data_IF_208289032593
#
_entry.id   IF_208289032593
#
_cell.length_a   1.000
_cell.length_b   1.000
_cell.length_c   1.000
_cell.angle_alpha   90.00
_cell.angle_beta   90.00
_cell.angle_gamma   90.00
#
_symmetry.space_group_name_H-M   'P 1'
#
loop_
_entity.id
_entity.type
_entity.pdbx_description
1 polymer ?
#
# COMPACT_ATOMS: atom_id res chain seq x y z
N UNK A 1 6.53 44.36 -15.20
CA UNK A 1 5.64 44.27 -14.39
C UNK A 1 4.81 42.88 -15.24
N UNK A 2 4.34 42.42 -16.38
CA UNK A 2 4.21 41.57 -16.96
C UNK A 2 4.52 40.51 -17.35
N UNK A 3 5.83 40.10 -16.88
CA UNK A 3 6.64 38.69 -16.95
C UNK A 3 6.54 37.95 -15.52
N UNK A 4 6.27 38.68 -14.56
CA UNK A 4 6.14 37.95 -12.73
C UNK A 4 4.87 37.49 -12.74
N UNK A 5 3.64 38.04 -13.83
CA UNK A 5 2.25 37.59 -13.47
C UNK A 5 2.05 36.68 -14.25
N UNK A 6 2.52 36.56 -15.65
CA UNK A 6 2.94 35.13 -16.50
C UNK A 6 3.73 33.92 -15.66
N UNK A 7 4.30 34.26 -14.99
CA UNK A 7 5.45 32.72 -14.22
C UNK A 7 4.53 32.68 -13.00
N UNK A 8 3.61 33.56 -12.34
CA UNK A 8 3.20 33.22 -10.88
C UNK A 8 1.95 32.33 -11.64
N UNK A 9 0.99 32.70 -12.57
CA UNK A 9 0.42 32.10 -12.74
C UNK A 9 0.40 30.74 -13.53
N UNK A 10 1.86 30.27 -14.60
CA UNK A 10 2.17 29.20 -14.61
C UNK A 10 2.55 28.27 -13.50
N UNK A 11 2.90 28.59 -12.48
CA UNK A 11 3.12 27.99 -11.27
C UNK A 11 2.28 27.52 -10.41
N UNK A 12 1.20 28.47 -10.37
CA UNK A 12 -0.15 27.98 -10.04
C UNK A 12 -1.20 26.31 -10.78
N UNK A 13 -0.70 26.83 -12.18
CA UNK A 13 -1.17 25.65 -12.84
C UNK A 13 -0.81 24.35 -12.72
N UNK A 14 1.00 24.35 -12.63
CA UNK A 14 1.55 23.59 -12.57
C UNK A 14 1.59 23.06 -10.90
N UNK A 15 1.43 23.39 -10.04
CA UNK A 15 1.14 23.03 -8.69
C UNK A 15 0.07 22.23 -8.57
N UNK A 16 -1.06 22.98 -8.96
CA UNK A 16 -2.92 21.89 -9.45
C UNK A 16 -2.75 20.67 -10.18
N UNK A 17 -1.91 20.85 -11.38
CA UNK A 17 -1.67 19.54 -11.83
C UNK A 17 -1.30 18.54 -11.09
N UNK A 18 0.13 19.08 -11.09
CA UNK A 18 1.42 17.98 -9.45
C UNK A 18 0.16 17.09 -8.22
N UNK A 19 -0.56 18.05 -7.86
CA UNK A 19 -1.60 17.66 -6.97
C UNK A 19 -2.34 16.88 -7.69
N UNK A 20 -3.36 16.84 -8.22
CA UNK A 20 -4.33 15.80 -8.71
C UNK A 20 -3.27 15.02 -9.78
N UNK A 21 -1.94 14.99 -9.93
CA UNK A 21 -1.31 13.87 -9.81
C UNK A 21 -0.99 12.53 -9.07
N UNK A 22 -0.87 13.35 -8.23
CA UNK A 22 -0.36 13.15 -6.35
C UNK A 22 -1.36 12.20 -5.95
N UNK A 23 -2.53 12.45 -6.12
CA UNK A 23 -3.47 12.05 -5.46
C UNK A 23 -4.01 10.77 -5.84
N UNK A 24 -3.95 10.95 -7.98
CA UNK A 24 -4.29 9.79 -8.63
C UNK A 24 -3.24 8.99 -8.15
N UNK A 25 -1.81 9.02 -8.15
CA UNK A 25 -0.78 7.87 -7.81
C UNK A 25 -0.87 7.25 -6.72
N UNK A 26 -1.46 8.01 -5.49
CA UNK A 26 -1.46 6.99 -4.19
C UNK A 26 -2.61 6.14 -4.07
N UNK A 27 -3.77 6.23 -5.26
CA UNK A 27 -4.70 4.98 -5.64
C UNK A 27 -4.22 4.02 -6.15
N UNK A 28 -3.16 4.11 -7.27
CA UNK A 28 -2.50 3.02 -7.78
C UNK A 28 -1.64 2.76 -6.98
N UNK A 29 -0.72 2.98 -5.90
CA UNK A 29 0.53 2.43 -5.05
C UNK A 29 -0.49 1.61 -4.33
N UNK A 30 -1.71 1.94 -3.28
CA UNK A 30 -2.47 1.51 -2.13
C UNK A 30 -2.88 -0.16 -3.27
N UNK A 31 -3.64 -0.47 -4.93
CA UNK A 31 -4.07 -1.09 -5.38
C UNK A 31 -2.59 -2.41 -5.80
N UNK A 32 -1.70 -1.37 -5.84
CA UNK A 32 -0.45 -2.20 -5.85
C UNK A 32 0.34 -3.26 -4.80
N UNK A 33 0.40 -2.18 -3.32
CA UNK A 33 0.22 -3.07 -2.09
C UNK A 33 -0.84 -3.82 -1.88
N UNK A 34 -1.60 -3.89 -1.89
CA UNK A 34 -2.78 -5.18 -1.94
C UNK A 34 -2.71 -6.17 -3.04
N UNK A 35 -2.53 -6.00 -4.15
CA UNK A 35 -1.92 -7.14 -4.99
C UNK A 35 -0.19 -7.87 -4.31
N UNK A 36 0.63 -7.27 -4.05
CA UNK A 36 1.66 -7.33 -3.07
C UNK A 36 1.46 -7.87 -2.01
N UNK A 37 0.13 -7.72 -1.31
CA UNK A 37 -0.20 -8.59 0.14
C UNK A 37 -0.95 -9.89 -0.17
N UNK A 38 -1.49 -9.66 -1.40
CA UNK A 38 -2.23 -11.30 -1.76
C UNK A 38 -1.62 -12.30 -2.33
N UNK A 39 -0.49 -11.69 -2.93
CA UNK A 39 0.79 -12.37 -3.27
C UNK A 39 1.85 -13.45 -1.95
N UNK A 40 1.79 -12.31 -1.27
CA UNK A 40 2.99 -12.19 0.01
C UNK A 40 2.18 -13.71 0.79
N UNK A 41 0.61 -13.34 1.20
CA UNK A 41 -0.52 -14.51 1.42
C UNK A 41 0.03 -15.62 1.07
N UNK A 42 -0.04 -15.56 -0.14
CA UNK A 42 0.16 -17.09 -0.82
C UNK A 42 0.95 -17.59 -0.78
N UNK A 43 2.42 -17.45 -0.72
CA UNK A 43 3.82 -17.34 -0.77
C UNK A 43 3.73 -18.05 0.40
N UNK A 44 3.57 -16.91 1.65
CA UNK A 44 3.41 -17.68 2.86
C UNK A 44 2.74 -19.26 3.21
N UNK A 45 1.62 -19.12 2.98
CA UNK A 45 0.52 -20.21 2.86
C UNK A 45 1.86 -21.58 2.14
N UNK A 46 2.19 -21.17 1.19
CA UNK A 46 3.30 -22.31 0.22
C UNK A 46 4.39 -22.86 1.29
N UNK A 47 5.16 -21.81 2.06
CA UNK A 47 5.66 -21.68 2.86
C UNK A 47 5.97 -22.71 4.11
N UNK A 48 4.61 -22.36 4.85
CA UNK A 48 3.97 -23.02 5.42
C UNK A 48 4.00 -24.68 5.40
N UNK A 49 3.66 -25.11 4.31
CA UNK A 49 3.14 -26.22 4.14
C UNK A 49 4.02 -26.97 3.40
N UNK A 50 5.01 -26.21 2.68
CA UNK A 50 6.53 -27.05 2.23
C UNK A 50 7.19 -26.96 2.66
N UNK A 51 7.88 -25.62 3.36
CA UNK A 51 9.27 -25.55 3.79
C UNK A 51 9.59 -25.20 5.20
N UNK A 52 8.46 -24.95 6.20
CA UNK A 52 8.35 -25.27 7.37
C UNK A 52 9.93 -24.43 7.88
N UNK A 53 10.26 -22.97 7.34
CA UNK A 53 11.24 -22.32 7.74
C UNK A 53 10.50 -21.21 8.72
N UNK A 54 11.49 -21.14 9.71
CA UNK A 54 11.70 -19.76 10.88
C UNK A 54 10.82 -18.39 9.94
N UNK A 55 10.06 -17.83 10.55
CA UNK A 55 9.45 -16.49 9.93
C UNK A 55 10.75 -15.62 9.97
N UNK A 56 11.80 -15.43 9.92
CA UNK A 56 12.70 -14.37 10.14
C UNK A 56 13.34 -14.84 8.73
N UNK A 57 13.87 -16.32 8.55
CA UNK A 57 14.63 -16.34 7.22
C UNK A 57 13.62 -16.15 5.92
N UNK A 58 12.33 -16.93 6.12
CA UNK A 58 11.32 -16.58 5.06
C UNK A 58 11.06 -14.99 4.71
N UNK A 59 11.23 -14.48 5.56
CA UNK A 59 10.50 -12.64 5.32
C UNK A 59 12.55 -12.08 4.37
N UNK A 60 13.36 -12.95 5.14
CA UNK A 60 14.64 -12.33 4.23
C UNK A 60 14.51 -12.97 3.06
N UNK A 61 14.04 -14.31 2.99
CA UNK A 61 14.42 -14.47 1.31
C UNK A 61 12.87 -14.13 0.66
N UNK A 62 12.14 -13.35 0.65
CA UNK A 62 10.77 -12.64 0.24
C UNK A 62 11.20 -11.01 -0.22
N UNK A 63 12.56 -10.45 0.77
CA UNK A 63 12.53 -8.64 0.60
C UNK A 63 12.63 -8.57 -0.41
N UNK A 64 13.41 -9.48 -1.86
CA UNK A 64 12.95 -8.89 -3.13
C UNK A 64 11.43 -8.80 -3.83
N UNK A 65 10.93 -9.78 -3.24
CA UNK A 65 9.66 -10.03 -3.81
C UNK A 65 8.34 -9.18 -3.08
N UNK A 66 8.30 -8.87 -1.91
CA UNK A 66 7.51 -7.99 -1.25
C UNK A 66 7.71 -7.00 -0.63
N UNK A 67 7.07 -6.17 -0.72
CA UNK A 67 7.57 -4.07 -0.15
C UNK A 67 7.01 -4.70 0.96
N UNK A 68 6.46 -5.60 2.00
CA UNK A 68 6.18 -5.70 3.10
C UNK A 68 7.59 -6.09 3.78
N UNK A 69 8.14 -7.34 3.07
CA UNK A 69 9.51 -8.06 3.96
C UNK A 69 10.47 -7.27 3.60
N UNK A 70 10.51 -6.83 2.37
CA UNK A 70 11.67 -5.66 2.42
C UNK A 70 11.52 -4.30 3.66
N UNK A 71 10.37 -4.06 3.79
CA UNK A 71 10.45 -3.15 4.97
C UNK A 71 10.43 -3.31 6.06
N UNK A 72 9.90 -5.03 6.68
CA UNK A 72 10.34 -5.75 7.93
C UNK A 72 11.55 -5.45 7.84
N UNK A 73 12.44 -6.23 7.04
CA UNK A 73 13.79 -6.44 7.63
C UNK A 73 14.45 -5.84 7.74
N UNK A 74 14.33 -4.42 7.25
CA UNK A 74 14.99 -3.13 7.59
C UNK A 74 14.61 -2.80 9.18
N UNK A 75 13.64 -2.86 9.86
CA UNK A 75 13.72 -2.46 10.88
C UNK A 75 14.58 -3.15 12.03
N UNK A 76 14.22 -2.31 13.18
CA UNK A 76 15.76 -2.92 14.27
C UNK A 76 14.88 -3.43 15.02
N UNK A 77 14.10 -3.94 15.44
CA UNK A 77 13.59 -4.95 15.98
C UNK A 77 13.36 -6.71 15.40
N UNK A 78 13.84 -6.79 13.57
CA UNK A 78 13.75 -7.44 13.09
C UNK A 78 14.40 -8.91 13.57
N UNK A 79 15.66 -8.67 13.94
CA UNK A 79 16.52 -9.66 14.59
C UNK A 79 15.73 -10.20 15.62
N UNK A 80 15.45 -10.13 16.54
CA UNK A 80 14.46 -10.47 17.46
C UNK A 80 13.50 -10.38 17.39
N UNK A 81 12.35 -10.14 16.96
CA UNK A 81 11.12 -10.27 16.82
C UNK A 81 10.53 -9.88 15.01
N UNK A 82 10.83 -10.98 13.98
CA UNK A 82 10.28 -10.75 12.69
C UNK A 82 8.86 -10.31 12.49
N UNK A 83 8.01 -10.88 12.91
CA UNK A 83 6.28 -10.45 13.17
C UNK A 83 6.36 -9.11 13.70
N UNK A 84 6.59 -8.54 15.06
CA UNK A 84 6.65 -7.25 15.37
C UNK A 84 7.51 -6.11 14.21
N UNK A 85 8.19 -6.83 13.46
CA UNK A 85 8.55 -5.83 12.09
C UNK A 85 7.89 -5.87 11.43
N UNK A 86 7.24 -7.06 10.99
CA UNK A 86 6.11 -7.42 10.01
C UNK A 86 4.96 -6.56 10.20
N UNK A 87 4.75 -5.89 11.96
CA UNK A 87 2.80 -5.47 12.13
C UNK A 87 3.90 -4.10 11.83
N UNK A 88 4.82 -3.67 12.51
CA UNK A 88 5.44 -2.11 11.73
C UNK A 88 5.63 -1.89 10.74
N UNK A 89 6.32 -2.15 9.60
CA UNK A 89 5.63 -2.59 8.30
C UNK A 89 4.23 -2.49 7.61
N UNK A 90 3.46 -3.42 7.96
CA UNK A 90 2.08 -2.82 7.83
C UNK A 90 1.73 -1.68 8.31
N UNK A 91 1.85 -1.08 9.39
CA UNK A 91 1.46 0.36 9.74
C UNK A 91 2.18 1.60 9.32
N UNK A 92 2.85 1.09 9.08
CA UNK A 92 3.69 2.47 7.82
C UNK A 92 3.28 2.27 6.21
N UNK A 93 3.44 1.01 5.80
CA UNK A 93 3.02 1.06 4.19
C UNK A 93 1.20 1.38 4.52
N UNK A 94 0.42 0.88 4.92
CA UNK A 94 -1.16 0.92 5.02
C UNK A 94 -1.78 1.96 5.29
N UNK A 95 -1.98 2.86 4.72
CA UNK A 95 -2.45 4.25 5.00
C UNK A 95 -4.38 4.04 5.18
N UNK A 96 -4.77 3.28 4.98
CA UNK A 96 -6.30 2.82 4.95
C UNK A 96 -6.08 2.21 6.31
N UNK A 97 -7.44 2.17 7.33
CA UNK A 97 -7.47 1.05 8.70
C UNK A 97 -8.09 0.13 8.00
N UNK A 98 -8.78 -0.11 6.78
CA UNK A 98 -9.58 -1.25 6.45
C UNK A 98 -8.37 -2.62 6.23
N UNK A 99 -7.13 -1.67 5.33
CA UNK A 99 -6.47 -2.75 4.64
C UNK A 99 -5.61 -3.12 6.02
N UNK A 100 -4.82 -2.33 6.47
CA UNK A 100 -4.50 -2.19 7.63
C UNK A 100 -4.82 -3.19 8.85
N UNK A 101 -5.78 -3.23 8.84
CA UNK A 101 -6.79 -4.18 9.65
C UNK A 101 -6.53 -5.68 9.56
N UNK A 102 -6.97 -5.77 8.07
CA UNK A 102 -6.95 -7.47 7.35
C UNK A 102 -5.01 -7.77 7.48
N UNK A 103 -4.04 -6.42 7.23
CA UNK A 103 -2.75 -7.38 7.69
C UNK A 103 -2.37 -7.55 8.54
N UNK A 104 -2.35 -6.76 9.54
CA UNK A 104 -2.60 -7.16 10.89
C UNK A 104 -2.96 -8.03 11.61
N UNK A 105 -4.52 -8.14 10.88
CA UNK A 105 -4.77 -9.70 11.31
C UNK A 105 -4.21 -11.01 10.68
N UNK A 106 -3.59 -11.25 9.65
CA UNK A 106 -3.33 -11.66 9.31
C UNK A 106 -1.59 -11.94 9.97
N UNK A 107 -0.65 -11.27 10.05
CA UNK A 107 0.55 -11.07 10.85
C UNK A 107 0.66 -11.67 12.03
N UNK A 108 -0.45 -11.53 12.57
CA UNK A 108 -1.22 -11.89 14.17
C UNK A 108 -1.23 -12.94 14.59
N UNK A 109 -1.55 -14.23 13.03
CA UNK A 109 -1.62 -15.14 13.11
C UNK A 109 -0.43 -16.12 12.67
N UNK A 110 0.32 -15.54 12.46
CA UNK A 110 1.96 -16.20 12.22
C UNK A 110 2.68 -16.86 13.30
N UNK A 111 3.17 -18.19 13.57
CA UNK A 111 3.71 -18.24 14.51
C UNK A 111 2.70 -19.04 15.78
N UNK A 112 1.40 -18.90 15.82
CA UNK A 112 0.47 -19.03 17.22
C UNK A 112 -0.10 -20.12 17.27
N UNK A 113 -0.57 -21.11 16.27
CA UNK A 113 -0.99 -21.83 16.04
C UNK A 113 -0.39 -23.17 14.91
N UNK A 114 -1.04 -24.61 14.69
CA UNK A 114 -0.45 -25.56 14.37
C UNK A 114 -0.95 -25.61 12.68
N UNK A 115 0.04 -26.11 12.02
CA UNK A 115 0.24 -25.60 10.76
C UNK A 115 -1.03 -25.78 10.35
N UNK A 116 -2.47 -26.61 10.32
CA UNK A 116 -3.37 -27.06 9.64
C UNK A 116 -4.12 -25.25 9.65
N UNK A 117 -4.30 -24.54 11.22
CA UNK A 117 -4.70 -23.51 11.78
C UNK A 117 -4.46 -22.21 10.91
N UNK A 118 -2.69 -22.50 11.14
CA UNK A 118 -2.24 -21.07 10.08
C UNK A 118 -2.66 -21.35 9.25
N UNK A 119 -2.74 -22.16 8.21
CA UNK A 119 -3.66 -22.14 6.68
C UNK A 119 -4.57 -21.11 6.84
N UNK A 120 -5.72 -22.51 7.24
CA UNK A 120 -7.10 -21.91 7.83
C UNK A 120 -6.93 -19.94 7.39
N UNK A 121 -6.24 -19.77 9.20
CA UNK A 121 -5.87 -18.43 9.23
C UNK A 121 -6.10 -17.60 7.52
N UNK A 122 -4.80 -17.88 7.02
CA UNK A 122 -4.22 -16.89 6.26
C UNK A 122 -5.63 -17.49 4.82
N UNK A 123 -5.75 -18.41 4.67
CA UNK A 123 -6.98 -18.76 3.82
C UNK A 123 -8.43 -17.41 4.36
N UNK A 124 -8.37 -17.14 5.58
CA UNK A 124 -9.31 -16.33 5.91
C UNK A 124 -8.97 -15.21 5.38
N UNK A 125 -8.18 -14.71 5.76
CA UNK A 125 -7.61 -13.11 5.38
C UNK A 125 -7.01 -13.23 3.65
N UNK A 126 -7.07 -13.94 2.85
CA UNK A 126 -7.22 -14.28 1.88
C UNK A 126 -8.46 -13.63 0.95
N UNK A 127 -9.52 -14.37 1.79
CA UNK A 127 -10.61 -13.75 1.59
C UNK A 127 -11.16 -12.96 2.02
N UNK A 128 -10.86 -12.15 2.79
CA UNK A 128 -11.66 -10.64 3.45
C UNK A 128 -10.24 -9.62 2.83
N UNK A 129 -9.29 -10.24 2.33
CA UNK A 129 -8.25 -8.78 1.33
C UNK A 129 -9.53 -8.80 -0.34
N UNK A 130 -9.98 -9.85 -0.60
CA UNK A 130 -10.75 -9.92 -1.88
C UNK A 130 -11.22 -8.24 -2.11
N UNK A 131 -12.25 -8.25 -1.16
CA UNK A 131 -13.16 -7.11 -0.97
C UNK A 131 -12.02 -5.53 -0.86
N UNK A 132 -11.22 -5.73 -0.21
CA UNK A 132 -10.13 -4.41 -0.22
C UNK A 132 -9.62 -4.37 -1.48
N UNK A 133 -9.27 -5.13 -2.04
CA UNK A 133 -8.92 -5.03 -3.56
C UNK A 133 -10.02 -4.11 -4.59
N UNK A 134 -10.82 -5.43 -4.76
CA UNK A 134 -12.18 -4.72 -5.14
C UNK A 134 -12.42 -2.94 -5.24
N UNK A 135 -12.89 -2.85 -4.30
CA UNK A 135 -12.57 -0.93 -3.58
C UNK A 135 -11.43 -0.63 -4.38
N UNK A 136 -10.29 -1.19 -4.03
CA UNK A 136 -8.98 -0.15 -4.52
C UNK A 136 -9.15 0.05 -6.19
N UNK A 137 -9.46 -1.32 -6.85
CA UNK A 137 -9.91 -1.04 -8.21
C UNK A 137 -10.90 -0.55 -8.82
N UNK A 138 -11.66 -0.37 -8.32
CA UNK A 138 -12.53 0.59 -8.09
C UNK A 138 -12.23 1.91 -8.38
N UNK A 139 -11.82 2.58 -7.13
CA UNK A 139 -11.30 3.78 -6.70
C UNK A 139 -10.50 4.67 -7.60
N UNK A 140 -9.37 2.85 -8.68
CA UNK A 140 -8.58 3.63 -8.87
C UNK A 140 -9.08 3.95 -10.24
N UNK A 141 -9.67 3.12 -11.15
CA UNK A 141 -10.48 2.94 -12.26
C UNK A 141 -11.61 4.62 -12.33
N UNK A 142 -12.26 4.80 -11.19
CA UNK A 142 -13.25 5.98 -10.78
C UNK A 142 -12.77 7.05 -10.68
N UNK A 143 -11.72 7.26 -9.38
CA UNK A 143 -11.48 8.58 -9.11
C UNK A 143 -9.79 9.07 -9.53
N UNK A 144 -9.54 8.35 -10.59
CA UNK A 144 -8.13 8.88 -10.83
C UNK A 144 -8.07 10.04 -12.20
N UNK A 145 -8.78 9.87 -13.20
CA UNK A 145 -9.41 10.81 -14.25
C UNK A 145 -10.32 12.38 -13.56
N UNK A 146 -11.12 11.97 -12.19
CA UNK A 146 -11.72 12.59 -11.09
C UNK A 146 -10.59 13.78 -11.33
N UNK A 147 -9.83 12.82 -10.43
CA UNK A 147 -8.41 14.11 -9.18
C UNK A 147 -7.89 14.73 -10.17
N UNK A 148 -7.72 14.26 -11.26
CA UNK A 148 -6.41 14.95 -12.65
C UNK A 148 -7.37 16.12 -12.92
N UNK A 149 -8.90 15.74 -13.51
CA UNK A 149 -9.85 17.06 -14.17
C UNK A 149 -10.14 17.70 -12.56
N UNK A 150 -9.84 17.49 -11.52
CA UNK A 150 -10.33 18.82 -10.21
C UNK A 150 -8.44 19.39 -10.50
N UNK A 151 -7.75 18.69 -10.26
CA UNK A 151 -6.21 19.58 -10.14
C UNK A 151 -6.23 20.50 -11.12
N UNK A 152 -6.73 20.18 -12.03
CA UNK A 152 -6.16 21.04 -13.44
C UNK A 152 -7.23 22.34 -13.12
N UNK A 153 -8.93 21.66 -13.20
CA UNK A 153 -9.98 22.69 -12.83
C UNK A 153 -9.38 24.14 -11.61
N UNK A 154 -8.94 23.34 -10.62
CA UNK A 154 -8.60 24.35 -9.49
C UNK A 154 -7.15 25.36 -9.58
N UNK A 155 -6.34 24.61 -10.50
CA UNK A 155 -5.06 25.24 -11.41
C UNK A 155 -5.70 26.50 -12.37
N UNK A 156 -6.64 26.74 -13.02
CA UNK A 156 -7.18 27.13 -14.18
C UNK A 156 -8.21 28.17 -13.09
N UNK A 157 -8.52 27.87 -12.32
CA UNK A 157 -9.36 28.87 -11.22
C UNK A 157 -8.74 29.89 -10.69
N UNK A 158 -7.50 29.53 -10.10
CA UNK A 158 -7.04 30.33 -9.26
C UNK A 158 -5.56 30.91 -10.18
N UNK A 159 -5.49 30.45 -11.10
CA UNK A 159 -4.83 31.05 -12.32
C UNK A 159 -5.69 32.17 -12.52
N UNK A 160 -7.08 32.03 -13.32
CA UNK A 160 -7.95 33.16 -13.15
C UNK A 160 -8.04 34.23 -12.45
N UNK A 161 -7.97 34.00 -10.99
CA UNK A 161 -8.55 34.49 -10.18
C UNK A 161 -7.20 35.63 -9.35
N UNK A 162 -6.34 35.17 -9.73
CA UNK A 162 -4.70 35.75 -9.52
C UNK A 162 -3.99 36.81 -11.02
N UNK A 163 -5.24 36.64 -12.02
CA UNK A 163 -4.60 37.33 -13.28
C UNK A 163 -5.41 39.17 -12.86
#
# INVERSE_FOLDING_TARGET
MGAVRGLGALLVLLSGGLWGLFQAKKLWDRERLLLDLSSLLRRCAASIRYAGRPLGEWVRQEEKASRFCWEAARRPCFAADPRAALEQAGKSLLTREEDRAVYLGFVRGLGESGVQDQLEHIQLYEALLGPCLGKAREERSGKTRLYLALGLFCGITLCLALL
#
